data_IF_498870178880
#
_entry.id   IF_498870178880
#
_cell.length_a   1.000
_cell.length_b   1.000
_cell.length_c   1.000
_cell.angle_alpha   90.00
_cell.angle_beta   90.00
_cell.angle_gamma   90.00
#
_symmetry.space_group_name_H-M   'P 1'
#
loop_
_entity.id
_entity.type
_entity.pdbx_description
1 polymer ?
#
# COMPACT_ATOMS: atom_id res chain seq x y z
N UNK A 1 -29.88 27.29 37.26
CA UNK A 1 -30.65 27.16 36.48
C UNK A 1 -31.42 25.62 35.96
N UNK A 2 -32.09 25.35 36.33
CA UNK A 2 -32.66 23.43 35.75
C UNK A 2 -33.65 23.64 34.76
N UNK A 3 -32.97 22.34 33.72
CA UNK A 3 -33.63 22.26 32.68
C UNK A 3 -35.29 21.96 32.50
N UNK A 4 -35.92 22.64 31.86
CA UNK A 4 -37.58 21.69 31.90
C UNK A 4 -37.54 20.13 31.63
N UNK A 5 -38.36 19.48 32.35
CA UNK A 5 -38.80 18.46 31.94
C UNK A 5 -38.83 17.69 29.98
N UNK A 6 -38.98 18.96 29.39
CA UNK A 6 -39.45 18.25 27.96
C UNK A 6 -37.76 18.78 27.31
N UNK A 7 -37.15 19.82 27.75
CA UNK A 7 -35.70 19.95 27.62
C UNK A 7 -34.73 18.59 27.86
N UNK A 8 -34.49 18.47 29.02
CA UNK A 8 -34.44 17.05 29.36
C UNK A 8 -34.64 15.53 28.77
N UNK A 9 -35.36 15.35 28.33
CA UNK A 9 -36.29 14.30 27.74
C UNK A 9 -35.85 14.52 25.69
N UNK A 10 -35.83 15.57 25.71
CA UNK A 10 -35.24 15.85 24.24
C UNK A 10 -33.79 15.46 24.08
N UNK A 11 -32.92 15.86 25.20
CA UNK A 11 -31.24 15.89 25.59
C UNK A 11 -31.23 14.80 25.67
N UNK A 12 -31.75 13.56 26.72
CA UNK A 12 -31.61 12.37 26.45
C UNK A 12 -32.05 11.59 25.36
N UNK A 13 -32.83 11.70 24.84
CA UNK A 13 -33.15 10.85 23.36
C UNK A 13 -32.23 11.58 22.14
N UNK A 14 -31.37 12.61 22.07
CA UNK A 14 -30.53 13.12 21.58
C UNK A 14 -29.37 12.27 21.79
N UNK A 15 -28.96 12.30 23.05
CA UNK A 15 -27.62 11.53 23.24
C UNK A 15 -27.83 10.00 23.06
N UNK A 16 -29.07 9.08 23.23
CA UNK A 16 -28.99 7.69 22.88
C UNK A 16 -28.68 7.79 21.54
N UNK A 17 -29.29 8.52 20.74
CA UNK A 17 -29.71 7.92 19.44
C UNK A 17 -28.22 8.78 19.02
N UNK A 18 -27.41 9.27 19.39
CA UNK A 18 -25.71 9.61 19.24
C UNK A 18 -25.49 8.25 19.38
N UNK A 19 -25.08 7.88 20.97
CA UNK A 19 -24.69 6.65 20.78
C UNK A 19 -24.91 5.68 19.91
N UNK A 20 -26.06 5.36 19.78
CA UNK A 20 -26.16 4.37 18.74
C UNK A 20 -25.69 4.45 17.34
N UNK A 21 -25.11 5.50 16.96
CA UNK A 21 -24.81 6.01 15.64
C UNK A 21 -23.47 6.06 15.93
N UNK A 22 -22.83 6.30 16.98
CA UNK A 22 -21.18 6.18 17.63
C UNK A 22 -21.06 4.18 17.43
N UNK A 23 -22.14 3.56 18.05
CA UNK A 23 -21.62 2.18 18.04
C UNK A 23 -21.71 1.72 16.87
N UNK A 24 -23.00 1.79 16.25
CA UNK A 24 -22.26 1.31 14.38
C UNK A 24 -21.48 1.78 13.71
N UNK A 25 -21.13 2.90 13.35
CA UNK A 25 -20.05 3.54 13.16
C UNK A 25 -18.68 2.27 13.65
N UNK A 26 -18.40 2.27 14.89
CA UNK A 26 -17.02 1.63 15.74
C UNK A 26 -17.88 0.23 15.08
N UNK A 27 -18.77 -0.35 15.27
CA UNK A 27 -18.81 -1.94 14.57
C UNK A 27 -18.52 -1.81 12.94
N UNK A 28 -18.83 -1.11 12.17
CA UNK A 28 -18.33 -0.58 10.73
C UNK A 28 -17.09 -1.27 10.64
N UNK A 29 -16.56 -0.09 11.16
CA UNK A 29 -14.49 0.55 11.48
C UNK A 29 -14.08 -1.14 11.98
N UNK A 30 -14.49 -1.86 12.80
CA UNK A 30 -14.00 -3.27 12.98
C UNK A 30 -14.14 -4.03 12.10
N UNK A 31 -15.23 -4.32 11.18
CA UNK A 31 -15.33 -4.66 10.05
C UNK A 31 -14.45 -4.57 8.93
N UNK A 32 -14.60 -3.11 8.45
CA UNK A 32 -13.18 -2.85 7.49
C UNK A 32 -11.91 -3.16 7.86
N UNK A 33 -11.71 -3.27 9.33
CA UNK A 33 -10.18 -3.47 10.07
C UNK A 33 -10.14 -5.06 10.06
N UNK A 34 -11.23 -5.89 9.88
CA UNK A 34 -10.77 -7.31 9.58
C UNK A 34 -10.10 -7.56 8.83
N UNK A 35 -10.36 -6.88 6.80
CA UNK A 35 -9.96 -6.90 5.98
C UNK A 35 -8.38 -5.96 6.02
N UNK A 36 -8.72 -4.74 6.40
CA UNK A 36 -7.64 -4.08 6.46
C UNK A 36 -6.94 -3.12 7.82
N UNK A 37 -6.28 -4.16 8.74
CA UNK A 37 -6.17 -4.13 9.91
C UNK A 37 -5.61 -2.60 10.75
N UNK A 38 -4.70 -1.63 9.64
CA UNK A 38 -4.50 -0.61 10.07
C UNK A 38 -4.82 0.60 9.09
N UNK A 39 -6.07 0.07 8.79
CA UNK A 39 -6.18 1.43 7.24
C UNK A 39 -6.84 2.90 8.58
N UNK A 40 -5.77 3.76 7.46
CA UNK A 40 -5.93 5.21 8.32
C UNK A 40 -7.13 5.55 8.64
N UNK A 41 -7.52 6.96 9.56
CA UNK A 41 -8.72 7.34 9.87
C UNK A 41 -9.24 8.08 8.23
N UNK A 42 -8.82 8.71 7.63
CA UNK A 42 -8.89 9.02 6.31
C UNK A 42 -9.61 8.45 5.24
N UNK A 43 -8.72 7.19 5.35
CA UNK A 43 -9.35 6.37 4.25
C UNK A 43 -10.65 5.70 4.39
N UNK A 44 -10.32 5.43 6.15
CA UNK A 44 -11.59 4.86 6.83
C UNK A 44 -12.78 5.57 6.23
N UNK A 45 -12.86 6.82 6.74
CA UNK A 45 -14.07 7.90 6.59
C UNK A 45 -14.62 7.84 5.17
N UNK A 46 -13.94 8.03 3.93
CA UNK A 46 -13.83 7.34 2.70
C UNK A 46 -14.69 6.59 2.47
N UNK A 47 -14.56 5.29 3.21
CA UNK A 47 -15.31 3.76 2.88
C UNK A 47 -16.12 3.86 3.46
N UNK A 48 -16.51 4.52 4.66
CA UNK A 48 -17.65 4.72 5.35
C UNK A 48 -18.86 5.47 4.54
N UNK A 49 -18.29 6.12 3.32
CA UNK A 49 -19.55 7.45 3.22
C UNK A 49 -20.78 6.68 2.69
N UNK A 50 -20.28 5.71 1.75
CA UNK A 50 -22.01 4.89 1.65
C UNK A 50 -22.58 4.25 2.91
N UNK A 51 -22.01 3.86 4.16
CA UNK A 51 -22.84 3.51 5.43
C UNK A 51 -23.41 4.58 5.73
N UNK A 52 -22.68 5.61 6.00
CA UNK A 52 -23.10 6.47 6.63
C UNK A 52 -24.28 7.19 5.80
N UNK A 53 -24.85 7.44 4.97
CA UNK A 53 -25.32 7.84 3.48
C UNK A 53 -26.56 6.85 3.60
N UNK A 54 -26.38 5.38 3.58
CA UNK A 54 -27.65 4.85 4.48
C UNK A 54 -28.50 4.90 5.28
N UNK A 55 -27.53 5.20 6.38
CA UNK A 55 -27.85 5.02 7.53
C UNK A 55 -28.13 6.75 8.52
N UNK A 56 -28.40 7.24 7.64
CA UNK A 56 -28.59 9.18 7.43
C UNK A 56 -27.56 9.36 8.93
N UNK A 57 -26.28 9.07 8.80
CA UNK A 57 -25.48 9.83 10.10
C UNK A 57 -24.53 10.34 9.47
N UNK A 58 -24.73 11.71 10.46
CA UNK A 58 -23.92 12.95 9.59
C UNK A 58 -22.65 13.08 10.80
N UNK A 59 -21.77 12.55 10.27
CA UNK A 59 -19.93 12.59 10.80
C UNK A 59 -19.11 13.30 10.29
N UNK A 60 -18.98 14.59 10.59
CA UNK A 60 -17.46 14.84 10.01
C UNK A 60 -16.54 14.64 10.52
N UNK A 61 -15.31 14.91 9.79
CA UNK A 61 -13.58 14.44 9.97
C UNK A 61 -13.36 14.32 11.35
N UNK A 62 -13.58 15.62 12.06
CA UNK A 62 -12.63 15.86 13.20
C UNK A 62 -13.88 14.79 14.64
N UNK A 63 -15.12 14.68 14.02
CA UNK A 63 -15.42 13.59 15.08
C UNK A 63 -15.48 12.80 14.90
N UNK A 64 -15.22 12.55 13.85
CA UNK A 64 -14.92 10.92 13.83
C UNK A 64 -12.94 10.63 14.55
N UNK A 65 -12.32 11.58 13.75
CA UNK A 65 -11.32 11.20 14.92
C UNK A 65 -11.25 11.00 16.93
N UNK A 66 -11.87 12.05 17.22
CA UNK A 66 -12.62 11.81 18.45
C UNK A 66 -13.36 10.40 18.83
N UNK A 67 -13.97 10.07 17.86
CA UNK A 67 -14.71 8.72 18.01
C UNK A 67 -13.90 8.02 18.15
N UNK A 68 -13.03 7.61 17.21
CA UNK A 68 -11.57 6.17 16.90
C UNK A 68 -10.65 6.96 18.01
N UNK A 69 -9.82 7.74 18.88
CA UNK A 69 -9.40 7.90 19.69
C UNK A 69 -10.46 7.87 21.43
N UNK A 70 -11.46 8.26 21.29
CA UNK A 70 -12.54 7.48 22.45
C UNK A 70 -12.08 6.05 22.47
N UNK A 71 -12.10 5.26 21.42
CA UNK A 71 -12.08 3.78 21.44
C UNK A 71 -10.85 3.01 20.95
N UNK A 72 -9.72 3.80 21.18
CA UNK A 72 -8.38 3.39 21.17
C UNK A 72 -8.30 2.70 19.60
N UNK A 73 -9.19 3.81 18.47
CA UNK A 73 -8.89 2.63 17.66
C UNK A 73 -8.05 3.60 16.68
N UNK A 74 -7.36 4.56 17.06
CA UNK A 74 -6.36 6.04 16.50
C UNK A 74 -5.02 4.73 15.88
N UNK A 75 -4.77 4.50 14.33
CA UNK A 75 -2.91 3.87 14.18
C UNK A 75 -2.12 4.85 14.43
N UNK A 76 -1.15 3.59 15.65
CA UNK A 76 0.04 4.12 15.71
C UNK A 76 0.93 4.14 15.13
N UNK A 77 1.87 5.18 14.63
CA UNK A 77 3.26 4.98 14.20
C UNK A 77 3.54 4.00 14.45
N UNK A 78 4.48 2.98 13.69
CA UNK A 78 4.87 2.29 13.79
C UNK A 78 6.64 2.53 13.34
N UNK A 79 7.52 2.22 14.69
CA UNK A 79 9.48 3.16 14.04
C UNK A 79 9.65 2.56 12.76
N UNK A 80 10.76 3.09 12.12
CA UNK A 80 11.29 2.87 10.80
C UNK A 80 12.13 1.64 11.09
N UNK A 81 11.95 0.38 10.33
CA UNK A 81 12.90 -0.10 9.84
C UNK A 81 14.16 0.19 9.06
N UNK A 82 15.01 -0.54 9.15
CA UNK A 82 16.55 -0.33 9.08
C UNK A 82 16.95 -0.53 6.86
N UNK A 83 17.46 -0.12 6.62
CA UNK A 83 17.65 0.54 5.24
C UNK A 83 18.80 -0.56 5.06
N UNK A 84 18.53 -2.01 4.09
CA UNK A 84 19.15 -2.49 3.47
C UNK A 84 19.44 -2.51 2.14
N UNK A 85 19.66 -2.03 1.23
CA UNK A 85 19.94 -1.62 -0.26
C UNK A 85 21.52 -2.04 -0.39
N UNK A 86 21.66 -3.52 -0.75
CA UNK A 86 23.10 -3.48 -1.24
C UNK A 86 23.37 -2.53 -2.90
N UNK A 87 23.84 -1.78 -2.94
CA UNK A 87 24.16 -1.19 -4.38
C UNK A 87 25.65 -1.08 -4.49
N UNK A 88 26.56 -1.87 -3.70
CA UNK A 88 27.90 -2.22 -3.83
C UNK A 88 28.24 -3.61 -4.47
N UNK A 89 27.97 -2.98 -6.20
CA UNK A 89 28.42 -4.51 -6.80
C UNK A 89 29.07 -3.99 -8.45
N UNK A 90 29.35 -4.99 -9.25
CA UNK A 90 29.92 -4.54 -10.48
C UNK A 90 29.47 -4.53 -11.16
N UNK A 91 27.96 -4.79 -11.55
CA UNK A 91 26.80 -4.37 -12.62
C UNK A 91 26.78 -3.67 -13.11
N UNK A 92 26.57 -3.33 -14.31
CA UNK A 92 26.30 -1.80 -15.05
C UNK A 92 25.09 -1.30 -14.30
N UNK A 93 24.99 0.45 -14.00
CA UNK A 93 23.84 0.73 -13.74
C UNK A 93 23.60 1.31 -15.24
N UNK A 94 21.95 1.93 -15.22
CA UNK A 94 21.37 2.83 -16.07
C UNK A 94 21.15 3.80 -15.70
N UNK A 95 21.09 5.10 -16.65
CA UNK A 95 20.61 6.52 -16.14
C UNK A 95 19.48 6.27 -15.81
N UNK A 96 18.77 7.25 -14.87
CA UNK A 96 17.47 7.70 -14.55
C UNK A 96 16.60 9.11 -15.48
N UNK A 97 16.03 8.25 -16.18
CA UNK A 97 14.81 8.30 -17.38
C UNK A 97 13.87 9.23 -16.56
N UNK A 98 13.59 9.07 -15.48
CA UNK A 98 12.05 9.61 -15.35
C UNK A 98 12.18 11.11 -14.65
N UNK A 99 13.47 11.63 -14.38
CA UNK A 99 13.57 12.91 -14.08
C UNK A 99 13.07 13.88 -14.60
N UNK A 100 11.73 14.72 -14.01
CA UNK A 100 11.11 15.94 -14.43
C UNK A 100 9.62 14.66 -15.36
N UNK A 101 9.78 13.60 -15.44
CA UNK A 101 8.71 12.23 -16.34
C UNK A 101 7.55 11.81 -15.27
N UNK A 102 6.18 12.73 -16.12
CA UNK A 102 4.92 12.43 -15.67
C UNK A 102 4.27 11.12 -16.02
N UNK A 103 4.03 10.46 -15.95
CA UNK A 103 3.28 9.48 -16.51
C UNK A 103 1.48 9.83 -16.99
N UNK A 104 1.13 9.75 -17.71
CA UNK A 104 -0.01 10.13 -18.16
C UNK A 104 -1.19 9.00 -18.67
N UNK A 105 -1.19 8.02 -18.32
CA UNK A 105 -1.49 6.55 -18.75
C UNK A 105 -0.98 5.70 -18.20
N UNK A 106 -1.63 4.54 -17.77
CA UNK A 106 -1.49 3.19 -17.00
C UNK A 106 -0.23 2.37 -18.86
N UNK A 107 0.69 1.41 -17.52
CA UNK A 107 2.15 1.47 -18.19
C UNK A 107 2.64 1.71 -18.90
N UNK A 108 2.76 3.38 -18.66
CA UNK A 108 3.69 4.33 -18.95
C UNK A 108 5.38 4.46 -18.27
N UNK A 109 5.00 4.02 -17.10
CA UNK A 109 6.08 4.06 -15.76
C UNK A 109 5.55 2.62 -14.80
N UNK A 110 6.61 1.87 -14.68
CA UNK A 110 6.32 1.10 -14.03
C UNK A 110 7.73 1.28 -12.99
N UNK A 111 7.42 1.01 -11.18
CA UNK A 111 8.19 1.38 -9.97
C UNK A 111 8.44 -0.09 -9.49
N UNK A 112 9.78 -0.13 -8.88
CA UNK A 112 10.03 -1.50 -8.47
C UNK A 112 10.65 -1.18 -7.06
N UNK A 113 10.06 -1.94 -6.41
CA UNK A 113 11.30 -1.80 -4.73
C UNK A 113 10.99 -3.46 -4.25
N UNK A 114 12.17 -3.97 -3.05
CA UNK A 114 11.41 -5.28 -2.20
C UNK A 114 11.66 -4.67 -0.63
N UNK A 115 10.71 -5.09 -0.28
CA UNK A 115 10.10 -4.70 0.94
C UNK A 115 10.16 -5.90 1.53
N UNK A 116 10.50 -6.04 3.34
CA UNK A 116 10.54 -7.19 4.09
C UNK A 116 8.99 -7.26 4.72
N UNK A 117 8.35 -8.27 4.89
CA UNK A 117 6.86 -8.75 5.82
C UNK A 117 7.53 -9.55 6.45
N UNK A 118 7.28 -9.28 7.86
CA UNK A 118 7.63 -9.96 9.08
C UNK A 118 6.23 -11.35 9.30
N UNK A 119 8.04 -12.50 9.38
CA UNK A 119 6.72 -13.89 9.81
C UNK A 119 7.36 -13.65 11.41
N UNK A 120 7.03 -14.99 12.04
CA UNK A 120 6.59 -15.47 13.35
C UNK A 120 8.60 -15.12 14.02
N UNK A 121 9.26 -16.28 13.10
CA UNK A 121 10.66 -16.37 13.28
C UNK A 121 11.57 -15.59 12.53
N UNK A 122 11.11 -15.06 11.38
CA UNK A 122 12.11 -14.39 10.83
C UNK A 122 11.29 -13.10 9.11
N UNK A 123 11.99 -12.94 8.78
CA UNK A 123 11.31 -11.62 7.81
C UNK A 123 11.16 -12.95 5.97
N UNK A 124 10.24 -12.70 5.38
CA UNK A 124 10.21 -12.39 3.98
C UNK A 124 10.79 -11.82 3.06
N UNK A 125 10.60 -11.72 2.02
CA UNK A 125 11.20 -10.50 1.17
C UNK A 125 9.68 -10.32 0.01
N UNK A 126 9.21 -9.04 -0.09
CA UNK A 126 8.07 -9.02 -1.11
C UNK A 126 9.03 -8.43 -1.96
N UNK A 127 8.97 -8.75 -3.34
CA UNK A 127 9.26 -7.81 -4.82
C UNK A 127 8.09 -7.71 -5.05
N UNK A 128 7.95 -5.78 -5.34
CA UNK A 128 6.89 -5.49 -6.29
C UNK A 128 7.20 -4.83 -7.45
N UNK A 129 6.29 -4.59 -8.26
CA UNK A 129 6.18 -3.74 -9.25
C UNK A 129 4.79 -3.01 -9.32
N UNK A 130 5.17 -2.14 -9.52
CA UNK A 130 3.53 -0.98 -9.30
C UNK A 130 3.45 0.28 -10.42
N UNK A 131 2.28 -0.25 -11.21
CA UNK A 131 2.42 0.96 -12.12
C UNK A 131 2.02 1.99 -11.35
N UNK A 132 3.05 3.47 -11.93
CA UNK A 132 2.92 5.02 -11.63
C UNK A 132 1.95 5.58 -11.72
N UNK A 133 0.97 5.51 -12.58
CA UNK A 133 -0.36 6.14 -13.35
C UNK A 133 -1.17 5.77 -11.97
N UNK A 134 -1.53 4.46 -12.21
CA UNK A 134 -2.97 3.82 -11.95
C UNK A 134 -2.57 3.65 -10.49
N UNK A 135 -1.38 3.34 -9.58
CA UNK A 135 -0.81 2.60 -8.51
C UNK A 135 -1.32 1.16 -8.68
N UNK A 136 -1.37 0.61 -9.94
CA UNK A 136 -2.13 -0.66 -10.00
C UNK A 136 -0.62 -1.63 -9.39
N UNK A 137 -0.37 -2.91 -8.62
CA UNK A 137 0.32 -3.87 -8.75
C UNK A 137 0.37 -4.40 -9.72
N UNK A 138 1.34 -4.42 -10.83
CA UNK A 138 1.54 -5.22 -12.03
C UNK A 138 1.81 -6.44 -11.95
N UNK A 139 3.24 -6.53 -10.92
CA UNK A 139 4.05 -7.58 -10.62
C UNK A 139 4.64 -7.68 -9.02
N UNK A 140 4.12 -9.29 -8.56
CA UNK A 140 4.49 -9.00 -7.10
C UNK A 140 4.77 -10.75 -7.04
N UNK A 141 5.82 -11.04 -6.06
CA UNK A 141 6.48 -12.11 -5.77
C UNK A 141 7.12 -12.03 -4.13
N UNK A 142 6.44 -12.84 -3.09
CA UNK A 142 6.75 -13.46 -1.66
C UNK A 142 8.01 -14.49 -2.05
N UNK A 143 9.18 -14.23 -1.31
CA UNK A 143 10.44 -15.42 -0.83
C UNK A 143 11.08 -15.28 0.30
N UNK A 144 11.43 -16.41 0.60
CA UNK A 144 12.46 -16.53 1.77
C UNK A 144 13.85 -15.85 1.72
N UNK A 145 13.94 -15.38 0.36
CA UNK A 145 15.23 -14.69 0.07
C UNK A 145 15.24 -13.71 -0.90
N UNK A 146 16.71 -12.83 -0.61
CA UNK A 146 16.99 -11.72 -1.63
C UNK A 146 17.37 -12.31 -3.26
N UNK A 147 17.41 -13.32 -3.91
CA UNK A 147 17.96 -13.69 -5.22
C UNK A 147 17.23 -12.90 -6.16
N UNK A 148 17.90 -12.99 -7.40
CA UNK A 148 17.46 -12.48 -8.58
C UNK A 148 16.66 -13.23 -8.92
N UNK A 149 16.72 -14.71 -8.70
CA UNK A 149 15.40 -15.28 -9.51
C UNK A 149 14.16 -15.28 -9.19
N UNK A 150 13.68 -14.58 -7.95
CA UNK A 150 12.56 -14.35 -6.80
C UNK A 150 12.47 -13.08 -7.77
N UNK A 151 13.33 -11.67 -8.10
CA UNK A 151 12.55 -10.52 -8.82
C UNK A 151 12.18 -10.77 -10.16
N UNK A 152 13.25 -11.78 -10.81
CA UNK A 152 12.56 -12.22 -12.13
C UNK A 152 11.04 -12.63 -12.08
N UNK A 153 10.66 -13.23 -10.87
CA UNK A 153 9.38 -14.24 -10.92
C UNK A 153 8.84 -13.19 -10.86
N UNK A 154 8.89 -12.26 -10.36
CA UNK A 154 7.48 -10.86 -10.14
C UNK A 154 7.67 -10.25 -11.55
N UNK A 155 8.88 -9.81 -12.16
CA UNK A 155 8.95 -8.68 -13.58
C UNK A 155 8.31 -9.89 -14.44
N UNK A 156 8.23 -11.10 -14.49
CA UNK A 156 7.62 -11.80 -15.58
C UNK A 156 6.28 -11.82 -15.45
N UNK A 157 5.46 -11.77 -14.15
CA UNK A 157 4.31 -11.78 -13.99
C UNK A 157 3.80 -10.38 -14.00
N UNK A 158 4.44 -9.05 -14.27
CA UNK A 158 4.22 -7.59 -14.84
C UNK A 158 4.33 -7.69 -16.26
N UNK A 159 5.48 -8.04 -17.04
CA UNK A 159 5.35 -8.07 -18.36
C UNK A 159 4.09 -9.20 -18.79
N UNK A 160 3.58 -10.46 -18.34
CA UNK A 160 2.54 -11.16 -18.74
C UNK A 160 1.01 -10.23 -18.77
N UNK A 161 1.30 -8.48 -18.01
CA UNK A 161 0.44 -7.69 -17.94
C UNK A 161 0.38 -6.71 -18.67
N UNK A 162 1.49 -6.62 -19.70
CA UNK A 162 2.08 -5.77 -20.39
C UNK A 162 1.50 -5.54 -21.78
N UNK A 163 0.46 -4.45 -22.32
CA UNK A 163 0.08 -4.38 -23.31
C UNK A 163 1.25 -4.78 -24.26
N UNK A 164 0.67 -5.60 -25.44
CA UNK A 164 1.79 -5.71 -26.55
C UNK A 164 2.99 -4.60 -27.05
N UNK A 165 1.97 -3.48 -27.81
CA UNK A 165 2.16 -2.39 -28.27
C UNK A 165 3.18 -1.50 -27.36
N UNK A 166 3.15 -1.67 -26.06
CA UNK A 166 3.38 -0.57 -25.27
C UNK A 166 4.84 -0.42 -24.80
N UNK A 167 5.25 0.61 -24.94
CA UNK A 167 6.51 0.76 -24.12
C UNK A 167 6.59 1.38 -22.96
N UNK A 168 7.21 0.59 -22.00
CA UNK A 168 6.99 0.68 -20.52
C UNK A 168 8.85 1.19 -20.38
N UNK A 169 8.78 2.08 -19.07
CA UNK A 169 9.87 2.17 -18.29
C UNK A 169 9.79 1.83 -17.12
N UNK A 170 10.81 0.84 -16.98
CA UNK A 170 10.69 0.32 -15.63
C UNK A 170 11.80 0.76 -14.94
N UNK A 171 11.40 1.56 -13.28
CA UNK A 171 12.40 2.32 -12.84
C UNK A 171 12.23 1.50 -11.33
N UNK A 172 13.73 1.27 -10.75
CA UNK A 172 14.05 1.08 -9.46
C UNK A 172 15.22 1.66 -9.00
N UNK A 173 15.74 1.00 -7.71
CA UNK A 173 16.90 1.58 -7.15
C UNK A 173 18.23 0.71 -8.17
N UNK A 174 19.66 0.76 -7.55
CA UNK A 174 20.41 -0.07 -8.07
C UNK A 174 20.78 -1.17 -7.13
N UNK A 175 19.56 -1.74 -6.66
CA UNK A 175 19.91 -3.23 -5.87
C UNK A 175 20.48 -4.19 -6.67
N UNK A 176 21.34 -5.34 -6.42
CA UNK A 176 22.07 -6.36 -7.10
C UNK A 176 20.61 -7.11 -7.92
N UNK A 177 19.68 -6.94 -7.27
CA UNK A 177 18.97 -7.66 -7.91
C UNK A 177 18.22 -7.16 -9.76
N UNK A 178 18.36 -6.05 -9.52
CA UNK A 178 17.72 -5.29 -10.74
C UNK A 178 18.97 -5.07 -11.50
N UNK A 179 20.15 -4.92 -11.35
CA UNK A 179 21.70 -4.85 -11.79
C UNK A 179 21.80 -6.02 -12.69
N UNK A 180 21.18 -7.53 -12.38
CA UNK A 180 21.44 -8.55 -13.00
C UNK A 180 21.60 -8.63 -14.32
N UNK A 181 22.11 -9.57 -15.12
CA UNK A 181 22.21 -9.78 -16.49
C UNK A 181 20.84 -10.55 -16.81
N UNK A 182 19.86 -11.46 -15.29
CA UNK A 182 19.01 -12.34 -15.85
C UNK A 182 18.00 -11.09 -15.91
N UNK A 183 17.92 -10.15 -15.19
CA UNK A 183 16.79 -8.94 -14.74
C UNK A 183 16.31 -7.97 -15.95
N UNK A 184 18.22 -7.83 -16.57
CA UNK A 184 18.56 -6.80 -17.19
C UNK A 184 17.71 -7.30 -18.53
N UNK A 185 18.15 -8.42 -18.81
CA UNK A 185 17.97 -9.30 -20.62
C UNK A 185 16.48 -9.86 -20.38
N UNK A 186 15.65 -9.85 -19.26
CA UNK A 186 14.23 -10.18 -19.48
C UNK A 186 13.16 -8.57 -19.62
N UNK A 187 14.27 -7.32 -19.18
CA UNK A 187 13.45 -5.91 -19.44
C UNK A 187 13.72 -5.85 -21.11
N UNK A 188 14.83 -5.89 -21.73
CA UNK A 188 15.24 -5.65 -22.52
C UNK A 188 14.55 -6.86 -23.99
N UNK A 189 14.49 -8.51 -23.47
CA UNK A 189 13.62 -8.80 -24.35
C UNK A 189 11.56 -8.46 -24.88
N UNK A 190 11.61 -7.57 -23.63
CA UNK A 190 10.54 -7.39 -23.52
C UNK A 190 9.86 -5.84 -24.21
N UNK A 191 11.26 -5.32 -24.77
CA UNK A 191 11.30 -3.78 -25.10
C UNK A 191 10.65 -3.01 -24.20
N UNK A 192 11.39 -2.89 -22.68
CA UNK A 192 11.30 -2.54 -21.74
C UNK A 192 12.66 -1.59 -21.79
N UNK A 193 12.41 -0.17 -21.29
CA UNK A 193 13.51 1.18 -21.31
C UNK A 193 13.90 0.95 -19.19
N UNK A 194 14.88 0.91 -19.47
CA UNK A 194 15.63 0.39 -18.24
C UNK A 194 16.18 1.64 -16.58
N UNK A 195 15.26 2.42 -16.21
CA UNK A 195 15.83 3.39 -15.58
C UNK A 195 16.09 3.04 -13.89
N UNK A 196 17.12 3.60 -13.54
CA UNK A 196 17.74 3.46 -12.49
C UNK A 196 17.89 4.95 -11.37
N UNK A 197 17.38 4.99 -9.96
CA UNK A 197 18.20 6.47 -9.05
C UNK A 197 19.66 6.42 -9.17
N UNK A 198 19.66 7.59 -9.38
CA UNK A 198 21.30 8.35 -9.29
C UNK A 198 21.25 9.14 -8.08
N UNK A 199 21.05 9.03 -7.23
CA UNK A 199 20.90 9.44 -5.91
C UNK A 199 20.68 8.51 -4.78
N UNK A 200 21.59 8.53 -3.85
CA UNK A 200 20.73 8.03 -2.66
C UNK A 200 18.81 8.59 -2.04
N UNK A 201 18.29 9.38 -2.88
CA UNK A 201 17.12 10.05 -2.52
C UNK A 201 16.15 10.06 -2.47
N UNK A 202 15.22 9.36 -1.30
CA UNK A 202 14.26 8.73 -1.63
C UNK A 202 13.36 9.34 -2.37
N UNK A 203 13.18 10.26 -3.18
CA UNK A 203 12.26 10.81 -3.70
C UNK A 203 12.25 10.24 -5.53
N UNK A 204 13.34 9.76 -5.60
CA UNK A 204 13.35 9.39 -6.80
C UNK A 204 12.52 8.47 -7.15
N UNK A 205 12.27 7.21 -5.82
CA UNK A 205 11.24 6.06 -5.94
C UNK A 205 10.33 6.19 -5.40
N UNK A 206 9.57 7.52 -4.74
CA UNK A 206 8.86 7.84 -4.15
C UNK A 206 7.30 7.27 -4.10
N UNK A 207 7.34 6.64 -5.25
CA UNK A 207 5.66 5.94 -5.78
C UNK A 207 6.26 4.64 -5.61
N UNK A 208 7.13 3.78 -5.34
CA UNK A 208 7.22 2.56 -4.62
C UNK A 208 7.18 2.77 -3.42
N UNK A 209 8.05 3.66 -2.76
CA UNK A 209 8.11 3.49 -1.45
C UNK A 209 6.96 3.77 -0.50
N UNK A 210 5.93 4.85 -1.35
CA UNK A 210 4.58 5.22 -0.91
C UNK A 210 3.77 3.55 -0.92
N UNK A 211 4.00 2.84 -2.31
CA UNK A 211 2.98 1.72 -2.10
C UNK A 211 3.33 0.75 -0.97
N UNK A 212 4.81 0.75 -0.92
CA UNK A 212 5.39 -0.41 -0.21
C UNK A 212 4.98 -0.08 1.66
N UNK A 213 5.00 1.63 1.98
CA UNK A 213 4.37 2.25 2.89
C UNK A 213 2.97 1.71 3.56
N UNK A 214 1.69 2.13 2.35
CA UNK A 214 0.81 1.48 2.49
C UNK A 214 0.42 -0.04 2.70
N UNK A 215 1.18 -0.64 1.81
CA UNK A 215 1.17 -2.13 2.39
C UNK A 215 1.54 -2.45 3.79
N UNK A 216 2.38 -2.12 3.69
CA UNK A 216 3.26 -2.68 5.00
C UNK A 216 2.04 -1.93 6.81
N UNK A 217 1.60 -0.34 6.32
CA UNK A 217 0.93 0.00 7.32
C UNK A 217 -0.43 -0.26 7.64
N UNK A 218 -1.23 -0.81 6.00
CA UNK A 218 -2.71 -0.87 6.23
C UNK A 218 -3.07 -2.40 6.07
N UNK A 219 -2.27 -2.95 5.56
CA UNK A 219 -2.41 -4.31 5.01
C UNK A 219 -1.69 -5.79 5.33
N UNK A 220 -0.31 -5.22 5.90
CA UNK A 220 0.46 -6.16 5.89
C UNK A 220 0.26 -6.24 7.30
N UNK A 221 -0.54 -7.72 7.79
CA UNK A 221 -0.19 -7.80 10.04
C UNK A 221 0.84 -7.49 10.45
N UNK A 222 0.70 -7.56 11.48
CA UNK A 222 2.17 -7.29 12.31
C UNK A 222 3.49 -8.32 12.64
N UNK A 223 2.52 -9.81 12.00
CA UNK A 223 3.12 -10.82 11.49
C UNK A 223 2.58 -11.79 10.65
N UNK A 224 2.95 -13.14 10.10
CA UNK A 224 2.35 -13.90 9.66
C UNK A 224 2.84 -15.08 9.83
N UNK A 225 2.37 -16.47 10.34
CA UNK A 225 2.82 -17.92 10.49
C UNK A 225 3.59 -18.36 9.53
N UNK A 226 3.54 -17.90 7.81
CA UNK A 226 4.19 -18.94 7.12
C UNK A 226 4.30 -18.07 5.62
N UNK A 227 5.01 -18.20 4.72
CA UNK A 227 4.80 -17.36 3.34
C UNK A 227 3.87 -17.45 2.68
N UNK A 228 2.93 -18.81 2.82
CA UNK A 228 1.35 -18.82 2.12
C UNK A 228 0.13 -18.32 2.21
N UNK A 229 0.66 -17.59 3.78
CA UNK A 229 -0.33 -16.52 4.51
C UNK A 229 -0.06 -15.03 3.80
N UNK A 230 1.22 -15.20 4.19
CA UNK A 230 1.55 -13.68 3.49
C UNK A 230 1.29 -13.47 2.17
N UNK A 231 1.75 -14.52 1.61
CA UNK A 231 1.18 -14.62 0.03
C UNK A 231 -0.14 -14.67 -0.22
N UNK A 232 -0.98 -15.11 0.42
CA UNK A 232 -2.30 -14.81 0.53
C UNK A 232 -3.37 -13.68 0.70
N UNK A 233 -2.65 -13.31 1.67
CA UNK A 233 -2.83 -11.90 2.27
C UNK A 233 -2.87 -10.60 0.86
N UNK A 234 -1.83 -10.79 0.88
CA UNK A 234 -1.41 -10.06 -0.68
C UNK A 234 -1.62 -9.99 -2.05
N UNK A 235 -2.39 -11.74 -2.15
CA UNK A 235 -3.64 -11.11 -3.15
C UNK A 235 -4.98 -10.71 -3.21
N UNK A 236 -5.32 -10.92 -1.67
CA UNK A 236 -6.67 -10.05 -1.22
C UNK A 236 -6.35 -8.76 -1.50
N UNK A 237 -5.16 -8.01 -1.03
CA UNK A 237 -4.71 -6.97 -0.76
C UNK A 237 -4.93 -6.35 -2.62
N UNK A 238 -4.33 -7.20 -3.43
CA UNK A 238 -3.64 -6.77 -4.72
C UNK A 238 -4.91 -6.62 -5.55
N UNK A 239 -6.33 -6.86 -5.13
CA UNK A 239 -7.99 -6.71 -5.33
C UNK A 239 -8.37 -5.69 -5.05
N UNK A 240 -7.87 -5.27 -3.42
CA UNK A 240 -8.41 -3.58 -2.97
C UNK A 240 -7.99 -2.52 -3.44
N UNK A 241 -6.41 -2.63 -4.23
CA UNK A 241 -5.58 -1.69 -4.13
C UNK A 241 -6.26 -0.96 -5.50
N UNK A 242 -7.03 -0.94 -6.28
CA UNK A 242 -7.82 0.02 -7.11
C UNK A 242 -8.53 0.94 -6.56
N UNK A 243 -7.75 2.19 -6.41
CA UNK A 243 -8.00 3.60 -5.95
C UNK A 243 -8.42 3.82 -6.79
N UNK A 244 -9.44 4.39 -6.10
CA UNK A 244 -10.45 5.76 -7.46
C UNK A 244 -9.41 6.90 -7.95
N UNK A 245 -9.52 6.81 -9.10
CA UNK A 245 -8.83 8.15 -9.88
C UNK A 245 -9.05 9.52 -8.83
#
# INVERSE_FOLDING_TARGET
MGYTPQAYHKQTKHLLQKQVHEDLVVQQVHRIRTEQPRCGTRKLLIMLQPFLTLHHINLGRDCFFDLLAKNKLLVRKTKRSVHTTQSKHHFRRYPNLIKGFTPLKAHELWVSDITYIPLKDRFAYLFLITDAYSRKIVGHHVSDDMKVSSAVVALKKAMAQKPVETIVIHHSDRGVQYCSHEYVNLLEQNHAMISMTQSGDPLENAVAERVNGILKTELISSSYEDIDKASLSLIVAKVQFTFPA
#
